data_IF_293400985962
#
_entry.id   IF_293400985962
#
_cell.length_a   1.000
_cell.length_b   1.000
_cell.length_c   1.000
_cell.angle_alpha   90.00
_cell.angle_beta   90.00
_cell.angle_gamma   90.00
#
_symmetry.space_group_name_H-M   'P 1'
#
loop_
_entity.id
_entity.type
_entity.pdbx_description
1 polymer ?
#
# COMPACT_ATOMS: atom_id res chain seq x y z
N UNK A 1 9.38 -21.51 -3.14
CA UNK A 1 10.48 -20.61 -2.78
C UNK A 1 11.10 -20.26 -1.10
N UNK A 2 12.22 -20.04 -1.16
CA UNK A 2 12.67 -19.88 0.36
C UNK A 2 12.58 -18.12 0.47
N UNK A 3 12.43 -17.76 1.37
CA UNK A 3 12.02 -16.58 1.36
C UNK A 3 12.94 -15.08 0.87
N UNK A 4 13.76 -15.43 0.80
CA UNK A 4 14.85 -14.66 0.51
C UNK A 4 14.75 -14.21 -1.23
N UNK A 5 14.67 -15.40 -1.75
CA UNK A 5 14.15 -15.95 -2.97
C UNK A 5 12.78 -14.75 -3.60
N UNK A 6 11.73 -15.46 -2.66
CA UNK A 6 10.92 -14.06 -2.99
C UNK A 6 10.61 -12.93 -3.03
N UNK A 7 11.94 -12.40 -1.90
CA UNK A 7 11.97 -10.80 -1.67
C UNK A 7 13.44 -10.55 -2.59
N UNK A 8 13.70 -11.19 -3.64
CA UNK A 8 14.76 -10.99 -4.31
C UNK A 8 13.88 -11.19 -5.88
N UNK A 9 12.88 -11.79 -5.92
CA UNK A 9 12.21 -11.73 -7.00
C UNK A 9 11.01 -10.98 -7.38
N UNK A 10 10.47 -10.04 -6.06
CA UNK A 10 9.43 -9.67 -5.96
C UNK A 10 9.12 -8.32 -7.45
N UNK A 11 7.93 -8.78 -7.86
CA UNK A 11 7.62 -7.92 -8.91
C UNK A 11 6.25 -7.80 -8.53
N UNK A 12 5.82 -6.33 -9.13
CA UNK A 12 4.10 -5.93 -9.15
C UNK A 12 3.39 -6.74 -10.36
N UNK A 13 2.58 -6.77 -10.22
CA UNK A 13 1.89 -7.75 -11.81
C UNK A 13 0.54 -7.19 -11.47
N UNK A 14 0.15 -6.91 -12.64
CA UNK A 14 -0.87 -5.79 -13.39
C UNK A 14 -1.88 -6.99 -14.16
N UNK A 15 -1.50 -8.03 -14.44
CA UNK A 15 -2.01 -8.63 -15.40
C UNK A 15 -2.53 -10.58 -15.07
N UNK A 16 -3.61 -10.91 -14.84
CA UNK A 16 -3.87 -12.03 -14.00
C UNK A 16 -4.84 -12.86 -14.98
N UNK A 17 -4.29 -14.33 -14.92
CA UNK A 17 -5.34 -15.20 -15.53
C UNK A 17 -6.59 -14.82 -14.59
N UNK A 18 -7.62 -15.12 -15.86
CA UNK A 18 -8.84 -15.81 -14.94
C UNK A 18 -8.91 -17.26 -14.39
N UNK A 19 -8.76 -17.00 -13.10
CA UNK A 19 -8.49 -18.39 -12.23
C UNK A 19 -8.48 -18.22 -10.98
N UNK A 20 -8.98 -18.85 -10.16
CA UNK A 20 -9.34 -18.77 -8.80
C UNK A 20 -8.67 -19.22 -8.04
N UNK A 21 -8.00 -18.26 -6.80
CA UNK A 21 -7.57 -19.10 -5.79
C UNK A 21 -7.93 -19.93 -5.04
N UNK A 22 -7.26 -21.36 -4.81
CA UNK A 22 -7.95 -21.86 -3.59
C UNK A 22 -8.05 -21.68 -2.33
N UNK A 23 -9.03 -22.12 -1.74
CA UNK A 23 -9.72 -21.24 -0.58
C UNK A 23 -8.80 -21.46 0.67
N UNK A 24 -8.10 -22.53 0.65
CA UNK A 24 -6.69 -22.96 1.77
C UNK A 24 -5.76 -22.49 1.02
N UNK A 25 -5.71 -21.73 0.17
CA UNK A 25 -4.16 -20.80 0.03
C UNK A 25 -4.44 -19.84 0.45
N UNK A 26 -5.61 -19.10 0.04
CA UNK A 26 -6.05 -17.90 0.26
C UNK A 26 -6.34 -17.54 2.50
N UNK A 27 -6.53 -18.87 2.35
CA UNK A 27 -6.91 -18.44 3.77
C UNK A 27 -5.14 -18.50 4.68
N UNK A 28 -4.22 -19.37 3.80
CA UNK A 28 -3.16 -19.33 4.52
C UNK A 28 -2.15 -17.95 4.25
N UNK A 29 -2.73 -17.11 2.98
CA UNK A 29 -2.25 -15.62 2.94
C UNK A 29 -2.66 -15.14 3.71
N UNK A 30 -3.93 -15.11 4.18
CA UNK A 30 -4.28 -14.06 5.74
C UNK A 30 -4.04 -14.31 6.56
N UNK A 31 -3.71 -15.98 7.25
CA UNK A 31 -2.98 -16.01 8.64
C UNK A 31 -1.62 -15.88 8.15
N UNK A 32 -1.24 -16.01 7.62
CA UNK A 32 0.45 -15.39 7.71
C UNK A 32 0.30 -13.73 7.75
N UNK A 33 -0.98 -13.10 7.53
CA UNK A 33 -0.78 -11.84 7.13
C UNK A 33 -0.74 -11.30 8.91
N UNK A 34 -1.64 -11.91 9.67
CA UNK A 34 -2.29 -12.14 11.30
C UNK A 34 -0.98 -12.47 11.89
N UNK A 35 0.45 -12.88 11.28
CA UNK A 35 1.90 -13.05 12.10
C UNK A 35 2.51 -11.93 12.00
N UNK A 36 2.36 -11.01 11.19
CA UNK A 36 2.91 -9.79 11.17
C UNK A 36 3.80 -9.11 12.43
N UNK A 37 4.66 -8.35 12.99
CA UNK A 37 4.38 -7.71 13.96
C UNK A 37 3.87 -6.63 14.03
N UNK A 38 3.14 -6.11 15.57
CA UNK A 38 2.33 -5.38 15.81
C UNK A 38 2.37 -4.71 17.21
N UNK A 39 2.17 -3.13 16.99
CA UNK A 39 2.50 -2.34 18.09
C UNK A 39 1.71 -3.06 19.55
N UNK A 40 2.49 -3.29 20.56
CA UNK A 40 2.08 -4.49 21.90
C UNK A 40 0.81 -5.18 21.90
N UNK A 41 1.28 -5.94 21.10
CA UNK A 41 -0.34 -6.95 20.41
C UNK A 41 -1.35 -6.91 20.25
N UNK A 42 -1.57 -5.60 19.57
CA UNK A 42 -2.64 -5.08 19.65
C UNK A 42 -3.34 -5.53 18.22
N UNK A 43 -2.84 -5.64 16.99
CA UNK A 43 -3.28 -5.59 15.61
C UNK A 43 -4.20 -4.44 14.99
N UNK A 44 -3.68 -3.52 15.23
CA UNK A 44 -4.62 -2.57 14.73
C UNK A 44 -4.81 -2.09 13.54
N UNK A 45 -5.34 -3.74 12.91
CA UNK A 45 -5.62 -3.29 11.40
C UNK A 45 -6.81 -4.36 11.03
N UNK A 46 -7.58 -3.89 10.16
CA UNK A 46 -8.36 -5.17 9.88
C UNK A 46 -8.07 -5.55 7.70
N UNK A 47 -8.50 -6.29 7.77
CA UNK A 47 -8.54 -7.18 6.20
C UNK A 47 -9.95 -7.44 5.63
N UNK A 48 -10.28 -6.46 4.22
CA UNK A 48 -11.76 -6.64 3.74
C UNK A 48 -11.26 -7.73 2.64
N UNK A 49 -11.66 -8.68 2.35
CA UNK A 49 -11.70 -9.09 1.04
C UNK A 49 -13.01 -9.39 -0.32
N UNK A 50 -12.22 -8.84 -1.21
CA UNK A 50 -13.13 -8.62 -2.77
C UNK A 50 -13.05 -9.40 -3.45
N UNK A 51 -13.98 -10.70 -3.77
CA UNK A 51 -14.08 -11.04 -4.77
C UNK A 51 -15.19 -11.28 -5.82
N UNK A 52 -16.06 -10.46 -5.48
CA UNK A 52 -17.39 -10.35 -5.72
C UNK A 52 -17.13 -9.57 -7.18
N UNK A 53 -17.31 -9.99 -8.35
CA UNK A 53 -17.30 -8.90 -9.52
C UNK A 53 -17.64 -7.41 -9.78
N UNK A 54 -19.02 -7.32 -8.99
CA UNK A 54 -19.51 -6.57 -8.85
C UNK A 54 -19.28 -5.42 -8.13
N UNK A 55 -18.76 -5.64 -7.10
CA UNK A 55 -17.87 -4.67 -5.96
C UNK A 55 -16.60 -4.63 -6.60
N UNK A 56 -16.19 -5.40 -7.06
CA UNK A 56 -14.65 -4.88 -7.42
C UNK A 56 -14.57 -3.70 -8.89
N UNK A 57 -15.99 -3.84 -9.81
CA UNK A 57 -16.54 -3.63 -10.67
C UNK A 57 -16.76 -1.88 -9.90
N UNK A 58 -17.53 -1.71 -8.88
CA UNK A 58 -18.02 -0.60 -8.04
C UNK A 58 -16.31 -0.05 -7.42
N UNK A 59 -15.88 -0.88 -6.92
CA UNK A 59 -14.44 -0.20 -6.38
C UNK A 59 -13.25 0.66 -7.54
N UNK A 60 -13.26 -0.05 -8.99
CA UNK A 60 -12.54 0.33 -9.62
C UNK A 60 -12.19 1.78 -10.25
N UNK A 61 -13.36 2.51 -10.12
CA UNK A 61 -13.05 3.77 -10.40
C UNK A 61 -12.20 4.55 -8.78
N UNK A 62 -12.48 3.90 -7.89
CA UNK A 62 -11.81 4.20 -7.00
C UNK A 62 -10.19 3.81 -6.36
N UNK A 63 -9.84 2.78 -7.46
CA UNK A 63 -8.64 2.73 -8.13
C UNK A 63 -8.01 3.16 -9.53
N UNK A 64 -8.36 4.50 -9.41
CA UNK A 64 -7.95 5.70 -10.13
C UNK A 64 -8.86 4.46 -11.91
N UNK A 65 -9.24 3.94 -12.16
CA UNK A 65 -9.55 2.92 -13.37
C UNK A 65 -8.67 1.77 -13.63
N UNK A 66 -7.26 1.33 -12.64
CA UNK A 66 -7.08 0.21 -12.86
C UNK A 66 -7.46 -0.95 -12.85
N UNK A 67 -7.21 -1.64 -14.51
CA UNK A 67 -8.14 -2.60 -14.26
C UNK A 67 -7.55 -3.91 -14.09
N UNK A 68 -6.44 -3.64 -13.21
CA UNK A 68 -6.42 -5.26 -12.36
C UNK A 68 -6.85 -5.23 -11.35
N UNK A 69 -7.78 -4.38 -11.13
CA UNK A 69 -8.67 -4.53 -9.78
C UNK A 69 -9.57 -5.64 -10.40
N UNK A 70 -10.21 -5.38 -11.45
CA UNK A 70 -10.87 -6.42 -11.66
C UNK A 70 -10.87 -7.80 -12.43
N UNK A 71 -9.39 -8.11 -13.44
CA UNK A 71 -8.85 -8.81 -13.43
C UNK A 71 -7.93 -9.61 -12.41
N UNK A 72 -7.78 -9.09 -11.23
CA UNK A 72 -7.36 -10.10 -10.35
C UNK A 72 -8.77 -10.83 -9.29
N UNK A 73 -8.49 -12.56 -9.40
CA UNK A 73 -9.45 -12.94 -8.34
C UNK A 73 -9.77 -12.44 -7.03
N UNK A 74 -8.93 -11.77 -6.84
CA UNK A 74 -8.84 -11.13 -5.11
C UNK A 74 -8.88 -9.77 -5.01
N UNK A 75 -9.48 -8.91 -4.35
CA UNK A 75 -8.30 -7.77 -4.14
C UNK A 75 -9.00 -7.33 -2.56
N UNK A 76 -7.91 -7.34 -1.70
CA UNK A 76 -7.50 -7.24 -0.28
C UNK A 76 -7.15 -5.82 -0.03
N UNK A 77 -8.35 -5.00 0.66
CA UNK A 77 -8.56 -4.02 1.54
C UNK A 77 -7.23 -4.29 2.71
N UNK A 78 -6.62 -3.10 3.08
CA UNK A 78 -6.02 -3.14 4.61
C UNK A 78 -6.62 -1.94 5.12
N UNK A 79 -6.88 -1.97 6.11
CA UNK A 79 -7.41 -0.99 6.89
C UNK A 79 -6.39 -0.54 8.23
N UNK A 80 -6.69 0.28 8.57
CA UNK A 80 -5.80 0.95 9.88
C UNK A 80 -7.05 0.53 10.91
N UNK A 81 -7.32 0.13 12.35
CA UNK A 81 -8.40 -0.17 12.98
C UNK A 81 -8.28 0.35 14.20
N UNK A 82 -8.56 1.07 14.41
CA UNK A 82 -8.34 1.50 16.04
C UNK A 82 -10.18 1.00 17.03
N UNK A 83 -10.97 0.92 16.36
CA UNK A 83 -12.33 0.75 16.76
C UNK A 83 -11.95 -0.96 17.07
N UNK A 84 -11.91 -1.68 16.75
CA UNK A 84 -11.83 -3.26 17.63
C UNK A 84 -10.92 -2.72 18.48
N UNK A 85 -9.77 -2.54 19.16
CA UNK A 85 -9.63 -2.33 20.13
C UNK A 85 -10.12 -1.75 21.11
N UNK A 86 -10.71 -0.30 20.64
CA UNK A 86 -11.69 0.77 21.57
C UNK A 86 -12.44 0.00 21.80
N UNK A 87 -13.59 -0.73 21.06
CA UNK A 87 -14.66 -1.78 21.73
C UNK A 87 -14.51 -2.38 22.56
N UNK A 88 -13.27 -3.13 22.65
CA UNK A 88 -12.63 -3.97 23.21
C UNK A 88 -12.48 -3.84 24.87
N UNK A 89 -11.95 -2.33 24.68
CA UNK A 89 -11.59 -1.30 26.30
C UNK A 89 -12.80 -1.25 26.78
N UNK A 90 -13.64 -0.35 26.01
CA UNK A 90 -15.22 -0.02 26.49
C UNK A 90 -15.75 -1.52 27.23
N UNK A 91 -15.79 -2.33 26.46
CA UNK A 91 -16.68 -3.96 26.92
C UNK A 91 -16.06 -4.48 28.26
N UNK A 92 -14.48 -4.14 28.86
CA UNK A 92 -14.43 -4.05 29.64
C UNK A 92 -14.28 -2.99 31.00
N UNK A 93 -14.87 -1.46 30.87
CA UNK A 93 -15.09 -0.67 31.62
C UNK A 93 -13.73 -0.11 31.38
N UNK A 94 -12.78 -0.13 30.36
CA UNK A 94 -11.54 0.45 30.56
C UNK A 94 -11.57 1.79 29.84
N UNK A 95 -11.19 2.91 29.88
CA UNK A 95 -11.06 4.11 28.98
C UNK A 95 -9.68 4.33 27.85
N UNK A 96 -10.20 3.61 26.99
CA UNK A 96 -9.33 3.91 25.44
C UNK A 96 -8.29 5.94 25.63
N UNK A 97 -7.77 5.54 25.00
CA UNK A 97 -6.71 6.78 24.56
C UNK A 97 -6.40 6.78 22.86
N UNK A 98 -7.01 6.00 22.17
CA UNK A 98 -6.30 5.86 20.87
C UNK A 98 -6.97 6.60 19.58
N UNK A 99 -7.79 7.81 19.57
CA UNK A 99 -8.21 8.30 18.86
C UNK A 99 -7.39 10.06 18.50
N UNK A 100 -5.97 9.41 18.88
CA UNK A 100 -5.00 10.12 18.63
C UNK A 100 -4.06 10.16 17.13
N UNK A 101 -3.46 11.26 16.66
CA UNK A 101 -2.20 10.59 15.59
C UNK A 101 -0.95 9.75 16.33
N UNK A 102 -0.88 9.79 17.27
CA UNK A 102 0.65 8.55 17.17
C UNK A 102 -0.40 6.75 17.13
N UNK A 103 -1.27 6.91 18.05
CA UNK A 103 -2.27 5.62 17.37
C UNK A 103 -2.92 5.33 16.07
N UNK A 104 -3.38 6.55 14.77
CA UNK A 104 -3.05 6.31 13.58
C UNK A 104 -2.03 6.24 13.12
N UNK A 105 -1.09 6.42 13.26
CA UNK A 105 0.78 5.99 12.65
C UNK A 105 1.08 4.55 13.29
N UNK A 106 0.87 3.95 14.72
CA UNK A 106 1.14 2.64 14.78
C UNK A 106 0.45 1.70 13.86
N UNK A 107 -1.19 2.43 13.75
CA UNK A 107 -2.51 1.29 13.21
C UNK A 107 -1.68 1.31 11.79
N UNK A 108 -1.47 2.50 11.24
CA UNK A 108 -0.79 2.33 9.42
C UNK A 108 0.08 1.58 9.41
N UNK A 109 1.19 1.49 10.19
CA UNK A 109 2.38 0.76 10.76
C UNK A 109 2.20 -0.68 10.75
N UNK A 110 0.78 -1.03 11.72
CA UNK A 110 0.87 -2.36 11.62
C UNK A 110 -0.07 -3.13 10.37
N UNK A 111 -0.83 -2.50 9.60
CA UNK A 111 -1.55 -2.19 8.37
C UNK A 111 -0.54 -2.72 7.30
N UNK A 112 0.35 -1.66 7.00
CA UNK A 112 1.40 -2.31 5.98
C UNK A 112 2.25 -3.89 6.26
N UNK A 113 2.78 -3.88 7.69
CA UNK A 113 3.34 -4.85 7.88
C UNK A 113 2.45 -6.41 7.98
N UNK A 114 1.29 -6.56 8.18
CA UNK A 114 0.78 -7.23 8.09
C UNK A 114 -0.30 -7.24 6.35
N UNK A 115 0.19 -6.50 5.65
CA UNK A 115 0.07 -6.46 4.02
C UNK A 115 1.26 -6.98 3.00
N UNK A 116 2.41 -6.67 4.28
CA UNK A 116 3.78 -7.16 3.28
C UNK A 116 3.95 -8.73 3.59
N UNK A 117 3.45 -9.06 4.88
CA UNK A 117 3.43 -10.84 5.13
C UNK A 117 2.23 -11.15 4.19
N UNK A 118 1.34 -10.87 3.89
CA UNK A 118 0.31 -11.37 2.64
C UNK A 118 1.14 -11.22 1.38
N UNK A 119 1.79 -10.28 0.99
CA UNK A 119 2.26 -10.28 -0.34
C UNK A 119 2.91 -11.65 -0.57
N UNK A 120 4.18 -11.48 0.64
CA UNK A 120 5.36 -12.76 0.55
C UNK A 120 5.18 -13.94 0.64
N UNK A 121 3.48 -14.19 0.98
CA UNK A 121 3.05 -15.57 1.17
C UNK A 121 2.01 -15.61 0.32
N UNK A 122 1.62 -14.83 -0.47
CA UNK A 122 1.35 -15.31 -1.82
C UNK A 122 2.06 -15.31 -3.05
N UNK A 123 3.09 -14.67 -2.81
CA UNK A 123 4.13 -14.72 -4.22
C UNK A 123 5.36 -16.35 -3.66
N UNK A 124 5.01 -16.76 -2.50
CA UNK A 124 5.99 -18.18 -2.14
C UNK A 124 4.77 -19.12 -2.57
N UNK A 125 3.66 -18.71 -3.28
CA UNK A 125 2.70 -20.24 -3.45
C UNK A 125 2.55 -19.63 -5.13
N UNK A 126 3.83 -18.59 -5.38
CA UNK A 126 4.01 -18.37 -7.19
C UNK A 126 2.15 -17.93 -7.49
N UNK A 127 1.59 -16.99 -6.78
CA UNK A 127 0.88 -15.80 -7.13
C UNK A 127 1.54 -14.18 -7.46
N UNK A 128 0.91 -13.79 -8.29
CA UNK A 128 1.57 -11.99 -8.62
C UNK A 128 0.34 -11.66 -8.04
N UNK A 129 1.59 -10.09 -7.11
CA UNK A 129 0.54 -9.25 -6.17
C UNK A 129 1.15 -7.77 -6.67
N UNK A 130 -0.09 -6.51 -6.84
CA UNK A 130 0.08 -5.56 -6.87
C UNK A 130 -0.43 -4.48 -5.54
N UNK A 131 0.74 -3.37 -5.12
CA UNK A 131 0.74 -2.68 -3.96
C UNK A 131 -0.39 -1.53 -4.81
N UNK A 132 -1.68 -0.92 -3.97
CA UNK A 132 -2.34 0.02 -4.86
C UNK A 132 -2.53 0.98 -3.41
N UNK A 133 -1.44 2.09 -3.76
CA UNK A 133 -1.88 3.21 -2.65
C UNK A 133 -2.96 4.29 -2.50
N UNK A 134 -3.90 3.88 -3.52
CA UNK A 134 -4.87 4.83 -4.40
C UNK A 134 -6.15 4.78 -3.05
N UNK A 135 -6.41 3.85 -1.92
CA UNK A 135 -6.73 3.93 -0.78
C UNK A 135 -6.82 5.43 0.32
N UNK A 136 -5.95 5.72 -0.03
CA UNK A 136 -5.23 6.84 1.02
C UNK A 136 -6.23 8.29 0.01
N UNK A 137 -5.73 8.10 -1.44
CA UNK A 137 -6.53 9.41 -2.31
C UNK A 137 -7.95 9.52 -2.46
N UNK A 138 -8.64 8.84 -2.20
CA UNK A 138 -9.90 7.71 -2.07
C UNK A 138 -10.77 7.23 -0.95
N UNK A 139 -9.98 8.05 0.45
CA UNK A 139 -10.11 7.69 1.53
C UNK A 139 -11.95 7.72 1.50
N UNK A 140 -12.78 9.04 1.88
CA UNK A 140 -14.07 8.97 2.04
C UNK A 140 -14.91 8.39 1.25
N UNK A 141 -14.62 7.89 -0.31
CA UNK A 141 -15.65 7.02 -1.03
C UNK A 141 -15.03 5.13 -0.71
N UNK A 142 -13.49 4.79 -0.14
CA UNK A 142 -13.63 3.57 0.43
C UNK A 142 -13.93 3.63 1.31
N UNK A 143 -14.51 4.35 2.63
CA UNK A 143 -15.32 4.39 3.52
C UNK A 143 -16.92 3.99 3.40
N UNK A 144 -17.00 4.69 2.37
CA UNK A 144 -18.75 4.76 2.09
C UNK A 144 -19.48 3.48 1.15
N UNK A 145 -18.47 3.63 0.99
CA UNK A 145 -18.15 1.86 0.16
C UNK A 145 -18.28 0.78 1.03
N UNK A 146 -17.35 0.38 1.91
CA UNK A 146 -17.40 -0.69 2.74
C UNK A 146 -18.03 -0.32 4.13
N UNK A 147 -18.72 0.64 4.29
CA UNK A 147 -19.58 1.15 5.42
C UNK A 147 -18.67 1.00 6.94
N UNK A 148 -17.55 1.79 6.60
CA UNK A 148 -16.35 1.73 7.57
C UNK A 148 -16.88 2.43 8.82
N UNK A 149 -16.91 2.16 10.37
CA UNK A 149 -17.23 2.54 11.58
C UNK A 149 -15.95 3.64 11.45
N UNK A 150 -16.21 4.80 12.25
CA UNK A 150 -15.60 5.62 13.12
C UNK A 150 -13.93 4.47 13.48
N UNK A 151 -12.70 5.32 13.00
CA UNK A 151 -11.53 5.05 13.78
C UNK A 151 -11.09 3.78 13.26
N UNK A 152 -11.57 3.71 11.87
CA UNK A 152 -11.22 2.35 10.54
C UNK A 152 -10.97 3.48 9.22
N UNK A 153 -9.69 3.40 9.02
CA UNK A 153 -9.17 4.19 7.76
C UNK A 153 -8.90 3.45 6.91
N UNK A 154 -9.02 3.04 6.08
CA UNK A 154 -8.37 2.32 4.47
C UNK A 154 -6.94 3.11 4.05
N UNK A 155 -5.88 1.91 4.12
CA UNK A 155 -4.57 2.50 3.79
C UNK A 155 -4.34 2.37 2.47
N UNK A 156 -4.07 0.59 2.19
CA UNK A 156 -4.12 0.20 0.64
C UNK A 156 -4.46 -1.12 0.59
N UNK A 157 -4.51 -1.26 -0.94
CA UNK A 157 -4.91 -2.37 -1.51
C UNK A 157 -3.94 -3.11 -2.05
N UNK A 158 -4.39 -4.77 -2.27
CA UNK A 158 -3.16 -5.39 -2.89
C UNK A 158 -4.22 -6.57 -4.05
N UNK A 159 -3.93 -6.52 -5.15
CA UNK A 159 -4.59 -7.24 -5.82
C UNK A 159 -3.69 -8.77 -5.91
N UNK A 160 -4.19 -9.89 -5.82
CA UNK A 160 -3.64 -11.03 -5.66
C UNK A 160 -4.19 -12.29 -6.94
N UNK A 161 -3.45 -12.65 -7.42
CA UNK A 161 -3.98 -13.64 -8.81
C UNK A 161 -3.31 -14.23 -8.99
N UNK A 162 -2.92 -15.09 -10.26
CA UNK A 162 -2.10 -16.18 -11.04
C UNK A 162 -1.51 -15.01 -12.30
N UNK A 163 -0.55 -14.85 -12.03
CA UNK A 163 0.32 -14.18 -12.87
C UNK A 163 0.00 -14.03 -14.96
N UNK A 164 -0.42 -13.47 -15.35
CA UNK A 164 -0.37 -13.42 -17.02
C UNK A 164 0.30 -12.35 -17.55
N UNK A 165 1.75 -12.17 -16.77
CA UNK A 165 2.80 -11.17 -16.99
C UNK A 165 4.09 -11.78 -16.82
N UNK A 166 5.27 -11.75 -16.63
CA UNK A 166 6.48 -11.68 -16.08
C UNK A 166 7.34 -10.34 -16.73
N UNK A 167 6.92 -9.25 -16.36
CA UNK A 167 7.39 -7.96 -16.21
C UNK A 167 8.83 -8.23 -15.79
N UNK A 168 9.97 -7.27 -15.86
CA UNK A 168 11.55 -7.13 -15.74
C UNK A 168 11.49 -6.38 -14.10
N UNK A 169 12.04 -7.01 -13.35
CA UNK A 169 12.93 -6.52 -12.17
C UNK A 169 12.41 -5.13 -12.38
N UNK A 170 12.17 -3.94 -11.11
CA UNK A 170 12.34 -2.68 -11.14
C UNK A 170 13.28 -2.26 -10.24
N UNK A 171 14.07 -1.29 -11.01
CA UNK A 171 15.47 -0.64 -10.36
C UNK A 171 15.03 -0.58 -8.69
N UNK A 172 16.68 -0.71 -8.58
CA UNK A 172 16.03 -0.02 -6.96
C UNK A 172 17.71 1.31 -6.92
N UNK A 173 17.43 2.43 -6.02
CA UNK A 173 18.59 2.85 -5.54
C UNK A 173 19.40 2.05 -4.58
N UNK A 174 20.71 2.36 -5.16
CA UNK A 174 21.91 1.66 -4.39
C UNK A 174 21.73 1.81 -2.49
N UNK A 175 22.41 0.95 -2.61
CA UNK A 175 22.68 0.77 -1.02
C UNK A 175 22.96 1.70 -0.14
N UNK A 176 23.92 2.44 -0.75
CA UNK A 176 24.35 3.76 0.32
C UNK A 176 23.85 5.10 0.29
N UNK A 177 22.49 4.64 -0.42
CA UNK A 177 21.46 5.65 -0.56
C UNK A 177 19.98 5.61 0.23
N UNK A 178 20.51 5.17 0.74
CA UNK A 178 18.92 4.27 1.72
C UNK A 178 19.79 4.04 3.17
N UNK A 179 20.86 3.40 3.19
CA UNK A 179 21.38 3.03 4.35
C UNK A 179 22.71 3.49 5.45
N UNK A 180 22.18 4.19 6.57
CA UNK A 180 22.91 5.52 7.10
C UNK A 180 23.73 4.82 8.51
N UNK A 181 25.05 4.94 8.42
CA UNK A 181 25.86 4.02 9.98
C UNK A 181 25.69 5.03 10.91
N UNK A 182 25.19 4.50 12.15
CA UNK A 182 25.23 5.49 13.51
C UNK A 182 24.49 6.51 13.32
N UNK A 183 24.60 7.73 12.36
CA UNK A 183 23.56 8.73 12.37
C UNK A 183 23.17 8.79 10.84
N UNK A 184 22.05 9.83 10.59
CA UNK A 184 21.51 10.21 9.33
C UNK A 184 22.60 10.99 8.61
N UNK A 185 22.77 10.81 7.56
CA UNK A 185 24.04 11.89 6.63
C UNK A 185 22.85 12.58 5.59
N UNK A 186 23.14 13.89 5.56
CA UNK A 186 22.10 14.68 4.35
C UNK A 186 23.30 14.27 3.39
N UNK A 187 22.31 14.59 2.18
CA UNK A 187 22.60 14.40 0.61
C UNK A 187 23.55 15.92 0.24
N UNK A 188 24.75 15.53 -0.40
CA UNK A 188 24.79 16.85 -1.16
C UNK A 188 24.64 16.32 -2.57
N UNK A 189 25.24 17.45 -3.47
CA UNK A 189 24.27 17.34 -4.91
C UNK A 189 25.17 16.03 -5.73
N UNK A 190 26.68 15.65 -5.32
CA UNK A 190 27.65 14.76 -5.46
C UNK A 190 26.85 13.46 -5.29
N UNK A 191 26.11 13.25 -4.13
CA UNK A 191 25.76 11.92 -3.58
C UNK A 191 24.32 11.97 -4.17
N UNK A 192 23.57 12.98 -4.75
CA UNK A 192 22.48 12.86 -5.71
C UNK A 192 22.53 12.53 -6.89
N UNK A 193 23.40 13.05 -7.65
CA UNK A 193 23.90 12.84 -8.71
C UNK A 193 24.54 11.00 -9.15
N UNK A 194 25.09 10.69 -8.34
CA UNK A 194 25.56 9.38 -7.95
C UNK A 194 24.58 8.54 -7.75
N UNK A 195 23.78 8.45 -6.55
CA UNK A 195 22.72 7.47 -6.22
C UNK A 195 21.58 7.60 -7.23
N UNK A 196 21.28 8.37 -8.04
CA UNK A 196 20.18 8.71 -9.16
C UNK A 196 20.65 8.45 -10.77
N UNK A 197 21.90 8.09 -10.96
CA UNK A 197 22.44 8.03 -12.37
C UNK A 197 22.08 6.94 -12.91
N UNK A 198 22.58 6.05 -12.23
CA UNK A 198 22.05 4.79 -13.03
C UNK A 198 20.29 4.57 -12.92
N UNK A 199 19.53 4.86 -12.57
CA UNK A 199 18.15 5.43 -12.64
C UNK A 199 17.66 6.60 -14.08
N UNK A 200 18.18 7.23 -13.90
CA UNK A 200 17.97 8.54 -14.81
C UNK A 200 18.80 7.68 -16.02
N UNK A 201 19.87 6.64 -16.04
CA UNK A 201 20.23 6.12 -17.19
C UNK A 201 19.25 5.48 -18.58
N UNK A 202 18.63 4.47 -17.21
CA UNK A 202 17.53 3.37 -18.17
C UNK A 202 16.68 3.66 -19.35
N UNK A 203 16.65 3.09 -20.24
CA UNK A 203 15.68 3.67 -21.51
C UNK A 203 14.65 4.22 -21.22
N UNK A 204 13.86 3.00 -20.15
CA UNK A 204 12.41 3.35 -19.48
C UNK A 204 12.12 4.80 -19.47
N UNK A 205 13.12 5.16 -18.48
CA UNK A 205 13.53 6.65 -17.87
C UNK A 205 13.69 8.29 -19.01
N UNK A 206 14.47 7.82 -19.71
CA UNK A 206 14.61 8.69 -21.06
C UNK A 206 13.25 8.66 -21.77
N UNK A 207 12.93 7.44 -21.83
CA UNK A 207 11.47 7.38 -23.20
C UNK A 207 10.44 8.51 -22.08
N UNK A 208 10.06 8.15 -21.37
CA UNK A 208 9.23 9.18 -20.46
C UNK A 208 9.36 10.39 -20.02
N UNK A 209 10.62 10.97 -20.00
CA UNK A 209 11.17 11.81 -19.94
C UNK A 209 10.98 12.76 -21.42
N UNK A 210 11.09 12.53 -22.47
CA UNK A 210 11.17 12.79 -24.04
C UNK A 210 9.42 12.82 -24.08
N UNK A 211 8.57 12.03 -24.02
CA UNK A 211 7.20 11.67 -24.16
C UNK A 211 6.58 12.63 -23.64
N UNK A 212 7.21 13.28 -22.25
CA UNK A 212 6.51 14.52 -21.23
C UNK A 212 7.42 15.72 -21.92
N UNK A 213 8.08 15.52 -22.75
CA UNK A 213 8.45 17.02 -23.93
C UNK A 213 9.27 17.74 -21.88
N UNK A 214 9.91 16.91 -21.25
CA UNK A 214 10.80 17.79 -19.71
C UNK A 214 12.20 17.16 -20.07
N UNK A 215 12.95 18.05 -19.13
CA UNK A 215 14.38 17.82 -19.42
C UNK A 215 15.50 16.84 -18.57
N UNK A 216 14.35 16.50 -17.63
CA UNK A 216 14.70 15.64 -16.59
C UNK A 216 13.81 14.58 -15.88
N UNK A 217 13.92 13.46 -15.02
CA UNK A 217 12.76 12.70 -14.14
C UNK A 217 12.29 13.07 -13.25
N UNK A 218 13.07 13.98 -12.47
CA UNK A 218 13.04 14.31 -11.67
C UNK A 218 11.63 15.52 -11.59
N UNK A 219 11.68 16.19 -12.65
CA UNK A 219 10.64 16.90 -13.55
C UNK A 219 9.36 16.12 -14.21
N UNK A 220 9.62 15.05 -14.72
CA UNK A 220 8.25 14.40 -14.57
C UNK A 220 7.61 13.45 -13.38
N UNK A 221 7.92 13.93 -12.07
CA UNK A 221 7.75 13.13 -10.85
C UNK A 221 6.70 14.66 -10.20
N UNK A 222 7.28 15.53 -10.30
CA UNK A 222 6.90 16.83 -9.92
C UNK A 222 5.72 18.14 -10.71
N UNK A 223 5.80 17.56 -12.30
CA UNK A 223 5.18 18.54 -12.99
C UNK A 223 4.27 17.28 -13.93
N UNK A 224 3.96 16.13 -13.91
CA UNK A 224 3.25 15.22 -14.49
C UNK A 224 2.52 14.21 -13.19
N UNK A 225 3.01 13.19 -12.40
CA UNK A 225 2.71 12.65 -11.57
C UNK A 225 2.23 12.64 -10.01
N UNK A 226 3.15 13.46 -9.88
CA UNK A 226 2.73 13.87 -8.16
C UNK A 226 3.26 15.39 -7.89
N UNK A 227 2.39 15.93 -8.75
CA UNK A 227 2.34 17.72 -8.82
C UNK A 227 1.92 18.35 -7.32
N UNK A 228 2.62 19.20 -7.28
CA UNK A 228 2.81 20.41 -5.72
C UNK A 228 1.27 20.33 -5.63
N UNK A 229 0.25 20.93 -6.56
CA UNK A 229 -0.69 21.37 -6.43
C UNK A 229 -1.70 20.08 -5.97
N UNK A 230 -1.69 19.07 -6.60
CA UNK A 230 -2.33 17.66 -6.54
C UNK A 230 -1.98 17.31 -5.23
N UNK A 231 -1.06 17.22 -4.53
CA UNK A 231 -0.22 17.02 -3.23
C UNK A 231 -1.13 17.73 -1.95
N UNK A 232 -1.05 19.15 -2.42
CA UNK A 232 -1.50 19.76 -1.62
C UNK A 232 -3.04 19.78 -1.40
N UNK A 233 -3.78 19.26 -2.44
CA UNK A 233 -5.34 19.23 -2.45
C UNK A 233 -5.53 17.83 -1.79
N UNK A 234 -5.42 16.74 -1.90
CA UNK A 234 -5.61 15.30 -1.83
C UNK A 234 -4.60 15.64 -0.18
N UNK A 235 -3.67 15.65 0.07
CA UNK A 235 -3.38 15.91 1.63
C UNK A 235 -4.21 16.30 2.46
N UNK A 236 -4.90 17.49 1.97
CA UNK A 236 -5.66 18.36 2.23
C UNK A 236 -7.24 17.81 2.90
N UNK A 237 -7.59 16.81 1.88
CA UNK A 237 -8.47 16.02 1.76
C UNK A 237 -8.83 14.81 3.01
N UNK A 238 -7.49 13.94 2.82
CA UNK A 238 -6.88 13.02 3.55
C UNK A 238 -7.34 13.53 5.32
N UNK A 239 -6.67 14.91 5.57
CA UNK A 239 -6.73 15.36 6.81
C UNK A 239 -8.83 15.07 7.19
N UNK A 240 -8.83 16.19 6.30
CA UNK A 240 -10.34 16.14 6.56
C UNK A 240 -11.23 14.79 7.28
N UNK A 241 -11.22 13.58 6.61
CA UNK A 241 -11.48 12.51 6.55
C UNK A 241 -10.75 11.56 7.82
N UNK A 242 -9.35 11.82 8.16
CA UNK A 242 -8.69 11.72 8.87
C UNK A 242 -9.71 11.97 10.09
N UNK A 243 -9.64 13.89 10.85
CA UNK A 243 -10.45 14.18 11.75
C UNK A 243 -12.03 13.57 11.32
N UNK A 244 -12.80 13.41 10.35
CA UNK A 244 -14.36 12.86 10.35
C UNK A 244 -14.08 11.77 10.97
N UNK A 245 -13.48 10.39 10.56
CA UNK A 245 -13.04 9.25 11.37
C UNK A 245 -12.81 9.09 12.85
N UNK A 246 -12.47 10.57 13.23
CA UNK A 246 -12.33 10.30 14.81
C UNK A 246 -10.99 9.78 15.34
N UNK A 247 -10.10 10.11 14.49
CA UNK A 247 -8.35 9.95 15.01
C UNK A 247 -7.20 11.01 15.13
N UNK A 248 -8.51 12.52 15.28
CA UNK A 248 -7.58 13.29 15.75
C UNK A 248 -8.64 14.57 16.56
N UNK A 249 -8.75 13.51 17.57
CA UNK A 249 -9.91 14.59 19.27
C UNK A 249 -8.66 14.74 20.07
N UNK A 250 -8.58 15.65 19.77
CA UNK A 250 -7.85 16.79 21.37
C UNK A 250 -8.40 17.70 21.37
#
# INVERSE_FOLDING_TARGET
MNALEVIFQHRSIRKYKNEKIPDDILLNILKAATRAATNGNMQLYSIIITTDEDDKKALMPLHFNQEMVLDAPVLLTFCADLNRFTKWCQYRNANPGYDNLLFLLSAIADTILASQNAILTAESYGLGTCILGTPLYTAREHIEFFDLPKLVLPVIAVTVGYPDENPPLTDRLPLEAVIHQGKYQDYDKNAIDLYFEEKENLDLYKEIVNENGLENLAQVFTERRYTKKDNEEISSKLLQVIKEQGFLNE
#
